data_IF_847719158427
#
_entry.id   IF_847719158427
#
_cell.length_a   1.000
_cell.length_b   1.000
_cell.length_c   1.000
_cell.angle_alpha   90.00
_cell.angle_beta   90.00
_cell.angle_gamma   90.00
#
_symmetry.space_group_name_H-M   'P 1'
#
loop_
_entity.id
_entity.type
_entity.pdbx_description
1 polymer ?
#
# COMPACT_ATOMS: atom_id res chain seq x y z
N UNK A 1 3.57 -65.63 -31.32
CA UNK A 1 4.00 -63.82 -31.61
C UNK A 1 2.90 -62.66 -30.91
N UNK A 2 1.46 -62.66 -31.21
CA UNK A 2 0.55 -61.85 -31.07
C UNK A 2 0.54 -60.77 -29.61
N UNK A 3 1.05 -61.54 -28.43
CA UNK A 3 0.77 -61.00 -27.33
C UNK A 3 2.17 -59.59 -27.10
N UNK A 4 2.88 -59.67 -27.50
CA UNK A 4 3.83 -58.89 -27.41
C UNK A 4 3.24 -57.57 -27.78
N UNK A 5 2.53 -57.38 -29.28
CA UNK A 5 2.27 -56.28 -29.53
C UNK A 5 0.73 -55.63 -28.92
N UNK A 6 0.05 -56.61 -28.15
CA UNK A 6 -1.06 -56.22 -27.47
C UNK A 6 -0.59 -55.33 -26.40
N UNK A 7 0.32 -55.99 -25.31
CA UNK A 7 0.71 -55.09 -24.00
C UNK A 7 1.98 -53.88 -24.58
N UNK A 8 2.20 -53.82 -25.92
CA UNK A 8 2.97 -52.30 -26.59
C UNK A 8 2.47 -51.16 -26.48
N UNK A 9 0.88 -51.60 -27.42
CA UNK A 9 0.28 -51.03 -27.40
C UNK A 9 -0.76 -50.18 -26.68
N UNK A 10 -1.34 -50.83 -25.68
CA UNK A 10 -1.66 -50.61 -24.46
C UNK A 10 -1.00 -49.63 -23.46
N UNK A 11 0.45 -50.11 -23.54
CA UNK A 11 1.07 -49.03 -22.56
C UNK A 11 1.67 -47.89 -23.24
N UNK A 12 1.79 -47.97 -24.70
CA UNK A 12 1.83 -46.66 -25.29
C UNK A 12 0.80 -45.34 -25.41
N UNK A 13 -0.49 -46.16 -25.31
CA UNK A 13 -1.78 -45.70 -25.30
C UNK A 13 -1.74 -44.80 -23.72
N UNK A 14 -1.60 -45.78 -22.91
CA UNK A 14 -1.35 -45.37 -21.65
C UNK A 14 0.29 -43.99 -20.80
N UNK A 15 0.83 -44.28 -21.86
CA UNK A 15 1.98 -43.24 -21.28
C UNK A 15 1.32 -41.36 -22.20
N UNK A 16 0.62 -41.78 -23.07
CA UNK A 16 0.61 -40.54 -24.28
C UNK A 16 -0.92 -40.18 -23.70
N UNK A 17 -1.59 -40.97 -22.56
CA UNK A 17 -2.52 -39.97 -21.58
C UNK A 17 -2.12 -39.74 -20.16
N UNK A 18 -0.96 -39.96 -19.93
CA UNK A 18 -0.46 -40.19 -18.61
C UNK A 18 0.65 -38.47 -19.27
N UNK A 19 0.94 -38.07 -20.21
CA UNK A 19 1.73 -36.91 -20.50
C UNK A 19 0.82 -35.61 -21.12
N UNK A 20 -0.75 -36.89 -21.66
CA UNK A 20 -1.16 -35.29 -21.53
C UNK A 20 -2.16 -34.95 -20.59
N UNK A 21 -2.42 -35.66 -19.34
CA UNK A 21 -2.94 -35.44 -17.94
C UNK A 21 -1.79 -35.00 -17.29
N UNK A 22 -0.49 -34.51 -17.39
CA UNK A 22 0.74 -33.23 -17.08
C UNK A 22 0.51 -32.47 -17.82
N UNK A 23 0.04 -32.17 -18.79
CA UNK A 23 -0.25 -31.02 -19.82
C UNK A 23 -0.79 -29.83 -19.14
N UNK A 24 -2.43 -30.44 -18.58
CA UNK A 24 -3.32 -29.65 -18.38
C UNK A 24 -3.39 -29.32 -17.02
N UNK A 25 -2.12 -29.33 -15.86
CA UNK A 25 -1.89 -29.30 -14.99
C UNK A 25 -1.15 -28.14 -14.71
N UNK A 26 -0.59 -27.26 -16.09
CA UNK A 26 0.26 -26.23 -16.33
C UNK A 26 -0.39 -25.18 -16.40
N UNK A 27 -1.96 -25.27 -16.78
CA UNK A 27 -2.76 -23.98 -16.79
C UNK A 27 -3.29 -23.34 -15.79
N UNK A 28 -2.16 -22.39 -15.31
CA UNK A 28 -2.35 -20.81 -15.47
C UNK A 28 -2.63 -20.98 -13.68
N UNK A 29 -1.69 -20.73 -12.92
CA UNK A 29 -1.81 -19.42 -11.86
C UNK A 29 -1.50 -18.16 -11.97
N UNK A 30 -1.97 -17.60 -12.94
CA UNK A 30 -1.67 -16.16 -12.93
C UNK A 30 -2.12 -15.50 -11.31
N UNK A 31 -1.39 -15.74 -10.53
CA UNK A 31 -1.41 -14.88 -9.00
C UNK A 31 -2.15 -13.14 -9.13
N UNK A 32 -3.71 -13.91 -9.75
CA UNK A 32 -4.31 -11.94 -9.47
C UNK A 32 -4.44 -11.82 -7.83
N UNK A 33 -3.98 -11.03 -7.69
CA UNK A 33 -3.98 -10.16 -6.12
C UNK A 33 -5.36 -10.02 -6.23
N UNK A 34 -5.75 -10.85 -5.32
CA UNK A 34 -7.44 -11.32 -4.92
C UNK A 34 -8.08 -9.92 -4.05
N UNK A 35 -6.86 -9.07 -2.95
CA UNK A 35 -7.40 -7.90 -2.95
C UNK A 35 -6.26 -7.09 -3.02
N UNK A 36 -6.44 -5.64 -2.97
CA UNK A 36 -5.29 -4.27 -2.52
C UNK A 36 -5.19 -4.35 -1.14
N UNK A 37 -3.53 -4.60 -0.40
CA UNK A 37 -3.74 -4.71 0.89
C UNK A 37 -2.62 -3.20 0.75
N UNK A 38 -3.25 -2.51 1.95
CA UNK A 38 -2.88 -0.85 2.29
C UNK A 38 -2.34 -1.18 3.74
N UNK A 39 -1.13 -1.04 4.00
CA UNK A 39 -0.40 -0.90 5.47
C UNK A 39 -0.58 0.64 5.59
N UNK A 40 -0.87 0.64 7.01
CA UNK A 40 -1.24 2.39 7.74
C UNK A 40 -0.04 2.19 8.90
N UNK A 41 0.46 3.07 8.92
CA UNK A 41 1.80 3.77 10.30
C UNK A 41 0.83 4.57 10.81
N UNK A 42 0.58 4.36 12.08
CA UNK A 42 0.47 5.83 12.76
C UNK A 42 0.35 5.06 14.45
N UNK A 43 0.15 6.27 15.44
CA UNK A 43 0.37 5.87 16.28
C UNK A 43 -0.34 6.00 17.43
N UNK A 44 -0.89 4.33 17.60
CA UNK A 44 -1.96 3.11 18.11
C UNK A 44 -1.79 3.46 19.80
N UNK A 45 -0.42 3.81 20.20
CA UNK A 45 -0.02 3.80 21.91
C UNK A 45 0.49 5.07 22.16
N UNK A 46 0.62 5.53 23.60
CA UNK A 46 1.32 6.45 23.89
C UNK A 46 0.43 7.50 23.74
N UNK A 47 0.91 9.00 24.09
CA UNK A 47 0.39 10.35 23.99
C UNK A 47 -0.27 10.67 22.80
N UNK A 48 -0.32 10.43 21.77
CA UNK A 48 -0.42 10.25 20.49
C UNK A 48 -1.79 9.42 20.05
N UNK A 49 -1.57 7.92 20.81
CA UNK A 49 -2.52 7.49 20.34
C UNK A 49 -4.35 7.57 19.99
N UNK A 50 -4.50 9.13 20.54
CA UNK A 50 -6.11 9.33 19.99
C UNK A 50 -5.72 9.57 18.45
N UNK A 51 -4.90 9.67 17.50
CA UNK A 51 -5.00 10.32 16.71
C UNK A 51 -4.52 8.79 15.54
N UNK A 52 -4.30 7.72 16.43
CA UNK A 52 -4.48 6.45 15.79
C UNK A 52 -5.96 5.82 15.75
N UNK A 53 -6.57 6.16 17.18
CA UNK A 53 -8.28 5.75 17.18
C UNK A 53 -8.86 6.30 16.06
N UNK A 54 -8.78 7.70 15.58
CA UNK A 54 -9.03 8.87 14.34
C UNK A 54 -8.85 7.95 13.12
N UNK A 55 -7.96 7.54 12.74
CA UNK A 55 -7.35 6.81 11.61
C UNK A 55 -7.65 5.37 11.73
N UNK A 56 -8.09 4.45 12.47
CA UNK A 56 -8.55 3.38 12.29
C UNK A 56 -10.15 3.72 11.94
N UNK A 57 -10.77 4.58 12.64
CA UNK A 57 -12.17 4.25 12.19
C UNK A 57 -12.28 4.97 11.21
N UNK A 58 -11.55 5.90 10.84
CA UNK A 58 -11.66 6.31 8.91
C UNK A 58 -10.91 5.62 8.07
N UNK A 59 -10.41 4.88 8.14
CA UNK A 59 -9.74 3.70 7.40
C UNK A 59 -11.36 2.73 7.02
N UNK A 60 -11.71 2.40 8.09
CA UNK A 60 -12.55 1.52 8.12
C UNK A 60 -13.80 1.74 7.18
N UNK A 61 -14.52 3.07 7.85
CA UNK A 61 -15.22 3.95 6.69
C UNK A 61 -15.36 4.18 5.62
N UNK A 62 -13.88 4.36 4.94
CA UNK A 62 -13.42 4.83 4.41
C UNK A 62 -13.19 3.28 2.88
N UNK A 63 -12.32 2.44 3.54
CA UNK A 63 -12.48 1.05 2.79
C UNK A 63 -14.18 0.22 2.72
N UNK A 64 -14.88 0.80 3.71
CA UNK A 64 -16.29 -0.35 3.44
C UNK A 64 -16.68 0.71 2.94
N UNK A 65 -16.63 1.76 2.77
CA UNK A 65 -17.39 2.57 1.38
C UNK A 65 -16.95 2.10 -0.05
N UNK A 66 -15.40 2.56 0.34
CA UNK A 66 -14.46 1.61 -1.36
C UNK A 66 -15.28 0.07 -1.66
N UNK A 67 -15.38 -0.20 -0.53
CA UNK A 67 -15.57 -1.86 -1.15
C UNK A 67 -17.21 -2.04 -1.64
N UNK A 68 -18.13 -1.10 -1.19
CA UNK A 68 -19.33 -1.33 -1.36
C UNK A 68 -19.43 -0.83 -2.73
N UNK A 69 -18.41 0.01 -2.98
CA UNK A 69 -18.32 0.67 -4.79
C UNK A 69 -18.09 0.14 -5.33
N UNK A 70 -17.42 -1.46 -5.22
CA UNK A 70 -16.96 -2.49 -6.23
C UNK A 70 -15.29 -2.67 -6.03
N UNK A 71 -14.64 -1.88 -5.06
CA UNK A 71 -13.49 -1.90 -4.51
C UNK A 71 -12.73 -1.10 -5.69
N UNK A 72 -11.44 -0.95 -5.79
CA UNK A 72 -10.19 -0.65 -6.95
C UNK A 72 -10.04 -1.72 -8.12
N UNK A 73 -10.49 -1.44 -9.04
CA UNK A 73 -9.99 -2.00 -10.37
C UNK A 73 -11.19 -3.56 -10.13
N UNK A 74 -12.04 -3.93 -9.42
CA UNK A 74 -12.74 -4.69 -9.16
C UNK A 74 -11.91 -5.57 -7.55
N UNK A 75 -11.08 -5.33 -7.02
CA UNK A 75 -10.30 -5.65 -6.59
C UNK A 75 -11.16 -4.94 -4.64
N UNK A 76 -11.18 -6.25 -4.34
CA UNK A 76 -11.84 -5.35 -2.57
C UNK A 76 -10.36 -4.86 -2.16
N UNK A 77 -10.25 -3.99 -1.39
CA UNK A 77 -9.54 -3.37 -0.63
C UNK A 77 -9.54 -3.77 1.64
N UNK A 78 -8.14 -3.98 1.87
CA UNK A 78 -8.19 -4.02 3.19
C UNK A 78 -6.81 -4.00 3.63
N UNK A 79 -6.91 -3.38 4.91
CA UNK A 79 -5.62 -2.52 5.90
C UNK A 79 -4.97 -3.34 7.17
N UNK A 80 -3.73 -3.43 7.20
CA UNK A 80 -3.18 -3.56 7.95
C UNK A 80 -2.69 -2.62 8.96
N UNK A 81 -2.90 -2.00 10.41
CA UNK A 81 -2.29 -1.26 11.08
C UNK A 81 -0.72 -1.69 11.56
N UNK A 82 0.29 -1.02 12.12
CA UNK A 82 0.94 -1.22 13.18
C UNK A 82 1.26 0.57 13.59
N UNK A 83 1.92 0.49 14.87
CA UNK A 83 2.51 1.12 15.65
C UNK A 83 3.34 1.65 15.65
N UNK A 84 3.91 3.40 15.56
CA UNK A 84 4.52 3.76 15.57
C UNK A 84 4.64 5.38 16.29
N UNK A 85 5.53 5.34 17.61
CA UNK A 85 5.25 7.09 18.24
C UNK A 85 6.79 7.35 17.68
N UNK A 86 7.59 6.52 17.39
CA UNK A 86 9.17 7.20 17.28
C UNK A 86 9.19 6.68 15.77
N UNK A 87 10.31 7.44 14.69
CA UNK A 87 10.77 7.12 13.66
C UNK A 87 11.32 5.89 13.19
N UNK A 88 12.16 5.29 13.98
CA UNK A 88 12.85 4.11 14.17
C UNK A 88 11.59 3.08 14.31
N UNK A 89 11.08 2.42 15.16
CA UNK A 89 9.37 1.92 14.90
C UNK A 89 8.61 2.17 13.55
N UNK A 90 9.01 3.44 13.35
CA UNK A 90 8.30 4.07 11.77
C UNK A 90 8.67 3.20 10.57
N UNK A 91 10.70 3.09 10.62
CA UNK A 91 11.02 2.08 9.77
C UNK A 91 10.63 0.83 9.94
N UNK A 92 10.70 0.19 10.90
CA UNK A 92 10.34 -1.31 11.97
C UNK A 92 9.50 -1.43 10.77
N UNK A 93 8.26 -0.94 11.43
CA UNK A 93 6.66 -0.76 10.65
C UNK A 93 6.82 -0.96 9.33
N UNK A 94 7.43 -0.04 8.53
CA UNK A 94 7.11 -0.17 7.47
C UNK A 94 7.94 -1.34 6.85
N UNK A 95 9.08 -1.63 7.24
CA UNK A 95 9.65 -3.13 6.92
C UNK A 95 8.66 -4.47 7.23
N UNK A 96 8.22 -4.12 7.96
CA UNK A 96 7.59 -5.41 8.74
C UNK A 96 5.86 -5.48 7.57
N UNK A 97 5.34 -4.46 7.38
CA UNK A 97 4.53 -4.09 6.41
C UNK A 97 4.78 -4.91 4.69
N UNK A 98 5.86 -4.23 4.49
CA UNK A 98 6.47 -4.42 3.09
C UNK A 98 6.58 -6.65 3.46
N UNK A 99 7.43 -6.70 4.38
CA UNK A 99 8.34 -8.13 4.41
C UNK A 99 7.16 -9.13 4.31
N UNK A 100 6.43 -9.03 5.81
CA UNK A 100 5.65 -10.04 6.34
C UNK A 100 4.44 -9.61 6.23
N UNK A 101 3.58 -8.60 6.18
CA UNK A 101 2.17 -8.48 5.08
C UNK A 101 1.82 -8.53 3.83
N UNK A 102 2.92 -8.13 3.01
CA UNK A 102 2.95 -8.05 1.97
C UNK A 102 1.74 -7.00 1.50
N UNK A 103 1.94 -6.05 2.08
CA UNK A 103 1.45 -4.47 1.23
C UNK A 103 1.86 -4.04 0.37
N UNK A 104 0.75 -3.93 -0.79
CA UNK A 104 0.60 -2.74 -2.03
C UNK A 104 0.95 -1.81 -2.17
N UNK A 105 0.92 -1.01 -0.65
CA UNK A 105 0.88 0.62 -0.54
C UNK A 105 0.63 1.11 0.87
N UNK A 106 1.81 2.30 1.15
CA UNK A 106 1.54 2.58 2.47
C UNK A 106 1.46 4.10 2.89
N UNK A 107 0.31 4.04 3.84
CA UNK A 107 -0.15 5.11 4.00
C UNK A 107 0.50 5.53 5.74
N UNK A 108 1.45 6.52 5.48
CA UNK A 108 2.07 7.09 7.10
C UNK A 108 1.79 8.55 7.43
N UNK A 109 1.33 8.11 9.09
CA UNK A 109 0.32 8.88 9.17
C UNK A 109 1.52 9.87 10.10
N UNK A 110 1.18 11.40 9.92
CA UNK A 110 2.20 12.35 11.01
C UNK A 110 3.79 12.42 9.70
N UNK A 111 4.00 13.62 9.95
CA UNK A 111 5.70 13.79 9.64
C UNK A 111 6.72 13.33 9.51
N UNK A 112 6.96 12.67 10.88
CA UNK A 112 7.99 11.66 11.55
C UNK A 112 8.05 10.33 10.93
N UNK A 113 6.84 9.44 11.07
CA UNK A 113 6.69 8.47 10.27
C UNK A 113 6.57 8.17 8.90
N UNK A 114 6.21 9.09 8.13
CA UNK A 114 6.19 9.62 7.00
C UNK A 114 7.81 9.66 5.99
N UNK A 115 8.74 10.63 7.30
CA UNK A 115 10.23 10.78 7.23
C UNK A 115 10.82 9.30 6.86
N UNK A 116 10.67 8.58 8.21
CA UNK A 116 11.38 7.53 8.61
C UNK A 116 11.17 6.26 7.14
N UNK A 117 9.34 6.03 7.03
CA UNK A 117 9.15 5.32 6.12
C UNK A 117 9.01 5.30 4.92
N UNK A 118 9.14 6.56 4.05
CA UNK A 118 9.70 6.83 3.23
C UNK A 118 10.95 5.85 2.06
N UNK A 119 11.87 6.19 3.18
CA UNK A 119 13.12 6.02 2.88
C UNK A 119 12.88 4.08 2.72
N UNK A 120 12.28 2.95 3.63
CA UNK A 120 12.44 2.28 3.30
C UNK A 120 11.41 1.59 2.19
N UNK A 121 9.98 2.80 1.72
CA UNK A 121 9.46 2.67 0.81
C UNK A 121 10.48 2.40 -0.23
N UNK A 122 10.97 3.46 -0.63
CA UNK A 122 11.41 3.59 -1.74
C UNK A 122 12.62 2.79 -2.13
N UNK A 123 13.13 2.42 -1.34
CA UNK A 123 14.01 1.30 -1.20
C UNK A 123 13.59 -0.17 -2.11
N UNK A 124 12.32 -0.18 -1.64
CA UNK A 124 11.65 -2.07 -1.87
C UNK A 124 10.46 -1.27 -3.12
N UNK A 125 10.21 -0.15 -3.51
CA UNK A 125 9.48 0.17 -4.67
C UNK A 125 8.16 0.46 -4.36
N UNK A 126 8.04 0.76 -3.21
CA UNK A 126 6.00 0.27 -2.77
C UNK A 126 5.98 1.79 -2.49
N UNK A 127 4.58 2.40 -3.00
CA UNK A 127 4.00 3.46 -3.00
C UNK A 127 3.98 3.62 -1.77
N UNK A 128 4.17 4.92 -1.06
CA UNK A 128 4.11 5.19 0.15
C UNK A 128 2.78 6.87 -0.09
N UNK A 129 1.82 7.05 0.76
CA UNK A 129 1.67 8.32 0.83
C UNK A 129 1.57 8.93 2.56
N UNK A 130 2.06 9.88 2.56
CA UNK A 130 2.32 10.74 3.56
C UNK A 130 1.47 12.08 3.58
N UNK A 131 0.80 11.88 5.62
CA UNK A 131 0.28 12.31 5.79
C UNK A 131 0.61 13.26 6.26
N UNK A 132 1.85 14.41 5.83
CA UNK A 132 2.18 15.52 6.00
C UNK A 132 2.43 17.09 5.44
N UNK A 133 2.37 17.76 5.96
CA UNK A 133 2.74 19.54 5.14
C UNK A 133 4.06 19.63 4.42
N UNK A 134 4.79 18.54 4.20
CA UNK A 134 6.15 18.62 4.23
C UNK A 134 6.16 18.31 2.41
N UNK A 135 5.86 19.29 1.35
CA UNK A 135 6.09 18.44 -0.27
C UNK A 135 7.58 18.29 -0.74
N UNK A 136 8.74 18.67 0.67
CA UNK A 136 9.36 18.20 -0.18
C UNK A 136 10.23 16.06 0.39
N UNK A 137 9.44 15.81 0.75
CA UNK A 137 9.36 14.44 0.76
C UNK A 137 9.06 13.64 -0.46
N UNK A 138 7.86 14.21 -1.12
CA UNK A 138 7.59 14.04 -2.49
C UNK A 138 8.53 14.56 -3.53
N UNK A 139 9.43 14.82 -3.12
CA UNK A 139 10.25 15.38 -4.51
C UNK A 139 11.69 15.07 -4.42
N UNK A 140 12.09 13.79 -3.13
CA UNK A 140 13.23 12.83 -2.83
C UNK A 140 13.53 11.92 -3.70
N UNK A 141 11.93 10.76 -3.79
CA UNK A 141 12.38 10.28 -4.36
C UNK A 141 10.70 9.71 -5.51
N UNK A 142 10.66 8.41 -6.27
CA UNK A 142 9.57 8.37 -6.98
C UNK A 142 8.08 7.48 -6.23
N UNK A 143 8.46 6.79 -5.02
CA UNK A 143 7.43 6.33 -4.71
C UNK A 143 6.54 6.75 -3.64
N UNK A 144 7.63 7.96 -3.26
CA UNK A 144 6.85 8.24 -1.89
C UNK A 144 5.69 9.84 -2.47
N UNK A 145 4.24 9.75 -2.23
CA UNK A 145 3.46 10.90 -2.70
C UNK A 145 3.02 11.26 -1.62
N UNK A 146 2.67 12.92 -1.51
CA UNK A 146 2.33 13.35 -0.39
C UNK A 146 0.51 14.17 -0.87
N UNK A 147 -0.18 13.76 0.25
CA UNK A 147 -1.78 13.51 -0.30
C UNK A 147 -2.26 15.26 0.29
N UNK A 148 -1.28 15.41 1.53
CA UNK A 148 -2.19 17.19 1.83
C UNK A 148 -2.16 18.41 1.07
N UNK A 149 -2.53 19.38 1.29
CA UNK A 149 -3.03 20.31 0.35
C UNK A 149 -1.26 21.12 0.77
N UNK A 150 -0.73 21.54 -0.35
CA UNK A 150 0.31 22.20 -0.61
C UNK A 150 0.64 23.40 0.19
N UNK A 151 1.62 23.13 1.46
CA UNK A 151 1.42 24.41 2.04
C UNK A 151 1.68 25.67 1.69
N UNK A 152 2.84 25.43 0.65
CA UNK A 152 3.46 26.72 0.40
C UNK A 152 2.43 27.61 -0.62
N UNK A 153 1.86 27.07 -1.24
CA UNK A 153 0.80 27.37 -2.40
C UNK A 153 -0.31 27.97 -1.13
N UNK A 154 -0.66 27.23 -0.16
CA UNK A 154 -1.68 28.02 0.68
C UNK A 154 -1.18 29.73 1.28
N UNK A 155 0.24 28.92 2.12
CA UNK A 155 0.68 30.14 2.51
C UNK A 155 0.86 31.31 2.01
N UNK A 156 1.19 31.06 0.49
CA UNK A 156 1.49 31.95 -0.09
C UNK A 156 0.29 33.05 -0.86
N UNK A 157 -0.49 32.71 -0.83
CA UNK A 157 -2.10 32.41 -1.07
C UNK A 157 -2.99 33.27 0.19
N UNK A 158 -2.65 32.68 0.97
CA UNK A 158 -3.25 33.76 2.54
C UNK A 158 -2.73 35.07 2.51
N UNK A 159 -0.83 35.30 2.44
CA UNK A 159 -0.64 36.21 2.28
C UNK A 159 -0.10 37.44 1.48
N UNK A 160 -0.63 36.83 -0.32
CA UNK A 160 -1.56 37.32 -1.31
C UNK A 160 -2.32 38.05 -0.64
N UNK A 161 -3.67 37.51 -0.24
CA UNK A 161 -5.02 37.90 -0.08
C UNK A 161 -5.05 38.71 0.68
N UNK A 162 -4.28 39.03 1.94
CA UNK A 162 -4.02 39.65 2.72
C UNK A 162 -3.64 40.94 2.68
N UNK A 163 -2.40 41.02 2.08
CA UNK A 163 -1.98 42.05 1.09
C UNK A 163 -2.68 43.10 0.20
N UNK A 164 -3.81 42.16 -0.75
CA UNK A 164 -4.98 42.75 -1.00
C UNK A 164 -5.75 43.43 -0.59
N UNK A 165 -5.97 42.89 0.60
CA UNK A 165 -6.97 43.36 1.27
C UNK A 165 -6.31 44.82 2.55
N UNK A 166 -5.31 45.44 2.40
CA UNK A 166 -4.13 46.06 2.69
C UNK A 166 -3.53 46.14 4.19
N UNK A 167 -3.80 44.63 4.98
CA UNK A 167 -3.15 44.14 5.73
C UNK A 167 -1.70 43.88 5.74
N UNK A 168 -1.08 44.85 6.34
CA UNK A 168 0.70 44.94 6.21
C UNK A 168 1.04 44.27 7.60
N UNK A 169 0.17 43.51 8.50
CA UNK A 169 0.67 43.31 9.70
C UNK A 169 -0.22 41.80 10.05
N UNK A 170 0.18 40.97 9.92
CA UNK A 170 -0.34 39.43 10.30
C UNK A 170 0.30 39.12 11.14
N UNK A 171 -0.20 38.44 12.40
CA UNK A 171 -0.25 37.34 13.42
C UNK A 171 -0.34 36.05 12.92
N UNK A 172 0.48 34.92 13.42
CA UNK A 172 0.41 33.56 13.70
C UNK A 172 0.12 33.31 14.97
#
# INVERSE_FOLDING_TARGET
>A
MANKYFWRNKMKNFTVFIIMLLFLVSCSSTGTNSQLKVGIIAPLTGPNAWIGELIEQSAEMGIEHANVAGGVNDLPIEFVLEDADTSAEASTAANKLISQDSVDVIYAITTPNTAAASAVAEQHEIPLFGFTAVPTFAKKGKWTFIDLRNIETECTLLGETALNQGHVKIAL
#
